data_IF_389563614902
#
_entry.id   IF_389563614902
#
_cell.length_a   1.000
_cell.length_b   1.000
_cell.length_c   1.000
_cell.angle_alpha   90.00
_cell.angle_beta   90.00
_cell.angle_gamma   90.00
#
_symmetry.space_group_name_H-M   'P 1'
#
loop_
_entity.id
_entity.type
_entity.pdbx_description
1 polymer ?
#
# COMPACT_ATOMS: atom_id res chain seq x y z
N UNK A 1 0.48 -28.60 2.59
CA UNK A 1 -0.14 -27.25 3.09
C UNK A 1 1.06 -25.65 3.22
N UNK A 2 0.57 -24.67 2.34
CA UNK A 2 1.94 -23.64 1.80
C UNK A 2 1.29 -22.90 3.05
N UNK A 3 2.47 -21.91 3.71
CA UNK A 3 1.82 -21.02 3.99
C UNK A 3 1.51 -19.57 3.70
N UNK A 4 0.30 -19.47 4.08
CA UNK A 4 -0.10 -18.05 3.24
C UNK A 4 0.99 -17.01 3.28
N UNK A 5 1.25 -16.24 2.51
CA UNK A 5 1.87 -15.01 1.96
C UNK A 5 1.54 -13.49 3.04
N UNK A 6 2.12 -13.51 3.97
CA UNK A 6 2.04 -12.57 5.18
C UNK A 6 2.57 -10.97 4.19
N UNK A 7 1.22 -10.12 4.46
CA UNK A 7 1.52 -9.23 4.19
C UNK A 7 1.44 -7.69 5.81
N UNK A 8 1.97 -6.95 5.72
CA UNK A 8 2.12 -6.23 6.80
C UNK A 8 1.95 -4.44 6.24
N UNK A 9 1.07 -4.01 6.50
CA UNK A 9 0.97 -2.56 6.39
C UNK A 9 1.09 -1.88 7.70
N UNK A 10 2.50 -1.18 7.38
CA UNK A 10 2.99 -0.55 8.85
C UNK A 10 2.27 0.88 8.57
N UNK A 11 1.60 2.20 8.60
CA UNK A 11 1.15 2.87 9.15
C UNK A 11 0.65 3.59 10.46
N UNK A 12 -0.21 4.85 10.16
CA UNK A 12 -0.66 5.32 11.05
C UNK A 12 -2.47 5.34 10.40
N UNK A 13 -3.41 4.76 11.65
CA UNK A 13 -4.81 4.72 10.74
C UNK A 13 -5.29 5.86 10.44
N UNK A 14 -5.37 6.78 11.16
CA UNK A 14 -6.03 7.97 10.92
C UNK A 14 -5.17 8.92 10.00
N UNK A 15 -3.95 8.76 9.95
CA UNK A 15 -3.24 10.16 9.03
C UNK A 15 -4.17 9.94 7.42
N UNK A 16 -4.39 11.15 6.97
CA UNK A 16 -4.59 11.37 5.95
C UNK A 16 -3.51 11.55 4.76
N UNK A 17 -4.34 10.36 3.60
CA UNK A 17 -3.28 10.12 2.37
C UNK A 17 -3.57 11.19 1.50
N UNK A 18 -2.99 12.20 0.94
CA UNK A 18 -3.24 13.43 -0.32
C UNK A 18 -2.53 12.51 -1.73
N UNK A 19 -3.34 12.18 -2.16
CA UNK A 19 -3.49 11.61 -3.41
C UNK A 19 -3.70 12.74 -4.54
N UNK A 20 -2.85 13.30 -5.70
CA UNK A 20 -3.52 13.86 -6.82
C UNK A 20 -4.43 12.62 -7.67
N UNK A 21 -4.85 13.26 -8.10
CA UNK A 21 -5.73 12.13 -9.50
C UNK A 21 -4.76 13.08 -10.19
N UNK A 22 -3.78 12.10 -10.48
CA UNK A 22 -3.10 12.13 -11.93
C UNK A 22 -2.44 14.41 -11.78
N UNK A 23 -2.34 14.56 -10.88
CA UNK A 23 -1.29 15.94 -11.68
C UNK A 23 -0.39 16.03 -11.74
N UNK A 24 0.06 15.53 -12.85
CA UNK A 24 1.60 16.01 -13.75
C UNK A 24 1.85 17.49 -13.34
N UNK A 25 2.43 17.87 -12.53
CA UNK A 25 3.07 18.35 -12.59
C UNK A 25 4.75 18.83 -13.47
N UNK A 26 5.14 17.37 -13.57
CA UNK A 26 6.53 17.23 -14.13
C UNK A 26 6.36 15.71 -14.50
N UNK A 27 6.00 15.27 -15.06
CA UNK A 27 6.11 14.11 -15.60
C UNK A 27 4.79 14.13 -16.73
N UNK A 28 6.38 13.92 -18.19
CA UNK A 28 5.76 13.57 -19.36
C UNK A 28 4.73 12.37 -19.56
N UNK A 29 3.11 12.29 -19.52
CA UNK A 29 2.87 11.52 -19.87
C UNK A 29 2.86 11.62 -21.24
N UNK A 30 4.05 10.79 -21.68
CA UNK A 30 3.91 10.41 -23.37
C UNK A 30 2.75 9.27 -23.64
N UNK A 31 1.94 9.31 -23.90
CA UNK A 31 0.73 8.43 -24.85
C UNK A 31 -0.56 7.80 -23.77
N UNK A 32 -1.41 7.98 -24.73
CA UNK A 32 -2.32 6.90 -24.47
C UNK A 32 -2.80 6.45 -23.17
N UNK A 33 -3.31 7.11 -22.34
CA UNK A 33 -4.24 7.04 -20.92
C UNK A 33 -5.65 7.64 -21.54
N UNK A 34 -6.64 6.67 -22.29
CA UNK A 34 -7.86 6.97 -22.70
C UNK A 34 -8.79 7.09 -21.69
N UNK A 35 -8.34 7.10 -20.69
CA UNK A 35 -9.39 7.25 -19.24
C UNK A 35 -9.07 8.22 -18.37
N UNK A 36 -7.98 9.14 -18.64
CA UNK A 36 -7.86 9.67 -17.77
C UNK A 36 -8.56 11.48 -18.31
N UNK A 37 -9.30 11.48 -18.33
CA UNK A 37 -10.20 12.30 -18.40
C UNK A 37 -10.18 13.26 -16.85
N UNK A 38 -9.39 14.32 -16.94
CA UNK A 38 -8.67 15.48 -16.05
C UNK A 38 -10.51 16.16 -15.59
N UNK A 39 -11.23 16.28 -14.79
CA UNK A 39 -11.71 16.67 -14.23
C UNK A 39 -11.32 17.88 -13.78
N UNK A 40 -11.48 19.44 -14.31
CA UNK A 40 -11.02 20.73 -13.82
C UNK A 40 -11.48 20.84 -12.63
N UNK A 41 -11.57 20.13 -11.96
CA UNK A 41 -10.97 20.25 -10.02
C UNK A 41 -10.25 19.94 -9.71
N UNK A 42 -9.62 20.93 -9.05
CA UNK A 42 -8.46 20.07 -7.86
C UNK A 42 -9.27 19.65 -7.06
N UNK A 43 -9.48 18.19 -6.82
CA UNK A 43 -10.07 17.56 -5.63
C UNK A 43 -8.97 16.75 -5.33
N UNK A 44 -8.37 17.38 -4.59
CA UNK A 44 -7.61 16.20 -3.57
C UNK A 44 -8.11 15.12 -3.61
N UNK A 45 -7.55 14.18 -3.05
CA UNK A 45 -8.15 12.83 -2.62
C UNK A 45 -7.80 12.94 -1.59
N UNK A 46 -8.58 13.11 -0.27
CA UNK A 46 -8.37 12.87 0.90
C UNK A 46 -8.50 11.63 1.75
N UNK A 47 -7.94 10.30 1.74
CA UNK A 47 -8.57 8.93 2.34
C UNK A 47 -7.51 8.70 3.48
N UNK A 48 -8.31 8.23 4.32
CA UNK A 48 -7.55 7.28 5.64
C UNK A 48 -6.93 6.11 5.60
N UNK A 49 -5.69 6.75 5.81
CA UNK A 49 -4.64 5.06 5.83
C UNK A 49 -5.22 3.86 5.59
N UNK A 50 -6.20 3.23 6.96
CA UNK A 50 -7.08 2.65 7.26
C UNK A 50 -8.23 2.19 6.43
N UNK A 51 -8.69 3.31 5.59
CA UNK A 51 -9.79 3.01 4.47
C UNK A 51 -9.06 2.23 3.41
N UNK A 52 -7.66 2.88 2.97
CA UNK A 52 -6.74 2.09 2.28
C UNK A 52 -6.85 0.84 2.00
N UNK A 53 -6.40 0.56 3.24
CA UNK A 53 -5.87 -1.00 3.90
C UNK A 53 -7.56 -1.66 3.57
N UNK A 54 -8.71 -1.41 3.97
CA UNK A 54 -10.01 -2.04 4.27
C UNK A 54 -9.72 -2.44 2.62
N UNK A 55 -9.82 -1.25 1.76
CA UNK A 55 -9.73 -1.62 0.19
C UNK A 55 -8.99 -2.50 -0.44
N UNK A 56 -7.78 -2.47 0.10
CA UNK A 56 -6.87 -3.65 -0.27
C UNK A 56 -7.40 -5.43 0.08
N UNK A 57 -8.18 -5.39 1.60
CA UNK A 57 -8.64 -6.42 1.56
C UNK A 57 -9.55 -6.86 0.68
N UNK A 58 -10.75 -5.92 1.02
CA UNK A 58 -11.70 -6.54 0.02
C UNK A 58 -11.45 -6.52 -2.07
N UNK A 59 -10.41 -5.44 -1.77
CA UNK A 59 -9.94 -6.44 -3.44
C UNK A 59 -9.11 -7.53 -3.46
N UNK A 60 -8.47 -7.68 -2.74
CA UNK A 60 -8.06 -9.57 -2.14
C UNK A 60 -8.98 -10.60 -2.25
N UNK A 61 -10.11 -10.44 -1.65
CA UNK A 61 -11.42 -10.88 -1.21
C UNK A 61 -12.31 -11.17 -2.65
N UNK A 62 -12.24 -10.18 -3.04
CA UNK A 62 -13.05 -10.17 -4.39
C UNK A 62 -12.40 -10.67 -5.86
N UNK A 63 -11.12 -10.81 -5.55
CA UNK A 63 -10.08 -11.92 -6.35
C UNK A 63 -9.62 -12.76 -6.06
N UNK A 64 -10.17 -13.45 -5.03
CA UNK A 64 -10.14 -15.00 -4.67
C UNK A 64 -8.87 -15.22 -3.49
N UNK A 65 -8.15 -13.90 -3.30
CA UNK A 65 -7.09 -14.26 -2.52
C UNK A 65 -6.72 -14.51 -1.33
N UNK A 66 -8.01 -14.65 -0.33
CA UNK A 66 -8.26 -14.86 1.00
C UNK A 66 -7.38 -16.25 1.62
N UNK A 67 -7.56 -16.97 0.98
CA UNK A 67 -6.70 -18.65 1.36
C UNK A 67 -5.46 -18.67 1.32
N UNK A 68 -4.47 -17.29 0.44
CA UNK A 68 -3.59 -17.50 0.14
C UNK A 68 -2.96 -16.45 0.95
N UNK A 69 -3.33 -15.01 1.18
CA UNK A 69 -2.80 -14.29 2.18
C UNK A 69 -3.23 -14.12 3.56
N UNK A 70 -2.41 -13.73 4.32
CA UNK A 70 -2.75 -13.46 5.88
C UNK A 70 -1.96 -11.64 5.99
N UNK A 71 -3.38 -10.94 6.18
CA UNK A 71 -2.99 -9.89 5.77
C UNK A 71 -2.96 -9.16 7.25
N UNK A 72 -1.92 -8.02 7.65
CA UNK A 72 -2.53 -7.34 8.86
C UNK A 72 -2.06 -5.78 9.05
N UNK A 73 -2.38 -5.30 9.66
CA UNK A 73 -2.37 -3.38 9.63
C UNK A 73 -1.76 -3.18 11.26
N UNK A 74 -0.21 -2.29 10.78
CA UNK A 74 0.33 -2.16 12.06
C UNK A 74 0.66 -0.94 12.18
N UNK A 75 0.26 -0.21 13.59
CA UNK A 75 -0.27 0.76 14.05
C UNK A 75 1.36 1.24 14.09
N UNK A 76 2.16 2.46 13.35
CA UNK A 76 3.64 2.91 14.01
C UNK A 76 3.20 3.70 15.39
N UNK A 77 3.86 3.61 16.73
CA UNK A 77 4.22 4.15 17.75
C UNK A 77 4.46 2.77 18.19
N UNK A 78 4.34 3.68 19.40
CA UNK A 78 5.03 2.91 20.94
C UNK A 78 4.52 1.10 20.83
N UNK A 79 3.54 1.03 20.31
CA UNK A 79 3.15 -0.55 20.26
C UNK A 79 2.89 -1.31 19.02
N UNK A 80 4.22 -0.87 18.45
CA UNK A 80 4.62 -1.28 17.13
C UNK A 80 5.73 -2.45 17.34
N UNK A 81 5.24 -3.95 17.14
CA UNK A 81 5.99 -5.11 17.28
C UNK A 81 8.00 -4.77 17.26
N UNK A 82 8.55 -5.48 18.06
CA UNK A 82 9.94 -4.94 17.95
C UNK A 82 10.30 -6.34 17.79
N UNK A 83 10.88 -6.53 16.07
CA UNK A 83 11.27 -7.68 15.31
C UNK A 83 12.44 -7.02 14.04
N UNK A 84 12.81 -8.22 13.31
CA UNK A 84 13.48 -7.43 12.29
C UNK A 84 12.94 -6.67 11.74
N UNK A 85 11.97 -7.30 11.02
CA UNK A 85 10.95 -6.69 9.97
C UNK A 85 10.48 -5.22 10.63
N UNK A 86 10.41 -4.67 11.42
CA UNK A 86 9.83 -3.08 12.24
C UNK A 86 11.08 -2.90 12.50
N UNK A 87 12.21 -3.38 12.99
CA UNK A 87 13.75 -2.62 12.52
C UNK A 87 13.82 -2.17 11.12
N UNK A 88 13.08 -3.03 10.36
CA UNK A 88 13.96 -2.67 8.88
C UNK A 88 12.96 -1.41 8.56
N UNK A 89 11.54 -1.04 8.77
CA UNK A 89 10.46 -0.39 8.16
C UNK A 89 10.90 0.82 8.80
N UNK A 90 11.17 1.05 10.35
CA UNK A 90 11.84 1.99 11.14
C UNK A 90 12.66 2.43 10.20
N UNK A 91 13.92 2.24 10.19
CA UNK A 91 15.27 2.46 9.24
C UNK A 91 15.01 2.83 8.13
N UNK A 92 13.92 2.23 7.54
CA UNK A 92 13.29 3.19 6.02
C UNK A 92 12.70 4.15 6.12
N UNK A 93 11.79 4.30 7.24
CA UNK A 93 11.37 6.08 7.23
C UNK A 93 12.46 6.77 7.68
N UNK A 94 13.23 6.38 8.53
CA UNK A 94 14.21 7.53 9.37
C UNK A 94 15.37 7.78 8.25
N UNK A 95 14.98 7.37 6.74
CA UNK A 95 16.02 7.34 5.52
C UNK A 95 14.87 8.51 4.86
N UNK A 96 13.78 8.72 5.49
CA UNK A 96 12.76 9.90 4.49
C UNK A 96 11.73 8.81 3.69
N UNK A 97 11.43 7.89 3.96
CA UNK A 97 10.58 7.18 3.44
C UNK A 97 8.75 7.27 3.96
N UNK A 98 7.49 7.80 3.49
CA UNK A 98 6.79 8.36 4.03
C UNK A 98 5.96 6.81 4.63
N UNK A 99 5.22 6.66 5.13
CA UNK A 99 4.10 5.35 5.60
C UNK A 99 3.32 6.10 4.84
N UNK A 100 1.86 4.76 4.66
CA UNK A 100 2.35 3.22 5.26
C UNK A 100 3.28 2.69 4.53
N UNK A 101 3.82 2.02 5.26
CA UNK A 101 5.17 1.37 4.19
C UNK A 101 4.04 -0.38 4.51
N UNK A 102 4.54 -0.87 2.96
CA UNK A 102 3.54 -2.18 2.61
C UNK A 102 4.91 -3.17 2.86
N UNK A 103 5.01 -4.02 3.29
CA UNK A 103 5.99 -5.46 3.62
C UNK A 103 4.90 -6.69 2.86
N UNK A 104 5.43 -7.75 1.78
CA UNK A 104 5.36 -8.87 1.67
C UNK A 104 6.41 -10.09 1.88
N UNK A 105 6.17 -11.20 2.75
CA UNK A 105 6.88 -11.84 3.27
C UNK A 105 8.23 -11.20 4.23
N UNK A 106 8.26 -10.52 4.64
CA UNK A 106 9.16 -9.54 5.59
C UNK A 106 10.32 -8.72 4.20
N UNK A 107 9.69 -8.90 3.22
CA UNK A 107 10.40 -7.91 1.85
C UNK A 107 9.14 -6.54 1.86
N UNK A 108 10.26 -4.92 2.45
CA UNK A 108 10.03 -3.81 2.17
C UNK A 108 9.22 -4.26 0.76
N UNK A 109 8.03 -3.91 0.09
CA UNK A 109 8.13 -3.43 -1.28
C UNK A 109 7.19 -1.94 -1.26
N UNK A 110 6.54 -1.71 -0.90
CA UNK A 110 5.89 -0.01 -0.98
C UNK A 110 6.08 0.59 -0.56
N UNK A 111 5.59 2.67 -0.62
CA UNK A 111 5.78 3.12 0.72
C UNK A 111 4.76 4.82 0.39
N UNK A 112 4.77 5.02 0.90
CA UNK A 112 3.70 6.78 0.55
C UNK A 112 2.24 6.15 -0.10
N UNK A 113 1.79 5.27 0.16
CA UNK A 113 0.31 4.48 0.21
C UNK A 113 0.16 2.97 -0.12
N UNK A 114 -1.21 2.84 -0.43
CA UNK A 114 -1.10 1.54 -0.78
C UNK A 114 -2.05 0.84 -1.80
N UNK A 115 -1.26 0.00 -2.96
CA UNK A 115 -2.01 0.01 -4.04
C UNK A 115 -2.11 -1.31 -4.21
N UNK A 116 -3.40 -1.50 -4.52
CA UNK A 116 -4.43 -3.05 -4.91
C UNK A 116 -3.94 -3.29 -5.74
N UNK A 117 -3.54 -2.79 -6.92
CA UNK A 117 -3.06 -3.51 -7.86
C UNK A 117 -1.61 -3.88 -8.09
N UNK A 118 -0.93 -3.31 -7.68
CA UNK A 118 0.84 -3.94 -7.47
C UNK A 118 0.60 -4.68 -6.23
N UNK A 119 0.23 -4.95 -5.19
CA UNK A 119 -0.12 -5.77 -4.28
C UNK A 119 -0.43 -6.95 -3.98
N UNK A 120 -1.52 -6.99 -5.24
CA UNK A 120 -2.69 -7.94 -5.71
C UNK A 120 -1.49 -8.63 -7.06
N UNK A 121 -0.31 -8.25 -8.03
CA UNK A 121 0.75 -8.89 -8.49
C UNK A 121 1.69 -9.24 -8.12
N UNK A 122 2.35 -8.53 -6.87
CA UNK A 122 3.31 -9.12 -6.10
C UNK A 122 2.95 -10.85 -5.30
N UNK A 123 1.46 -10.52 -4.86
CA UNK A 123 1.05 -12.16 -4.28
C UNK A 123 0.66 -12.68 -5.40
N UNK A 124 0.33 -12.47 -6.41
CA UNK A 124 0.39 -13.78 -7.79
C UNK A 124 1.43 -14.01 -8.09
N UNK A 125 2.67 -13.27 -8.30
CA UNK A 125 4.40 -13.77 -8.64
C UNK A 125 4.29 -14.57 -7.52
N UNK A 126 4.25 -15.11 -6.37
CA UNK A 126 4.92 -15.53 -5.30
C UNK A 126 4.17 -17.11 -5.19
N UNK A 127 2.73 -16.81 -5.87
CA UNK A 127 1.83 -17.90 -5.93
C UNK A 127 2.41 -18.86 -6.77
N UNK A 128 2.22 -18.46 -8.25
CA UNK A 128 3.17 -19.16 -9.28
C UNK A 128 4.36 -19.70 -9.14
#
# INVERSE_FOLDING_TARGET
MGSKIKINIYGNKDAIITGDRCNNKHSACSGKCEGCKSTNGSKTIQVRTLDLYYNLINFLTINHMEENVDIHFIELGKNTPINEESIKVEDTIKKGFEPPITVIDGIIRYYAGISNVLVYRDVLDLIE
#
